data_IF_263102824247
#
_entry.id   IF_263102824247
#
_cell.length_a   1.000
_cell.length_b   1.000
_cell.length_c   1.000
_cell.angle_alpha   90.00
_cell.angle_beta   90.00
_cell.angle_gamma   90.00
#
_symmetry.space_group_name_H-M   'P 1'
#
loop_
_entity.id
_entity.type
_entity.pdbx_description
1 polymer ?
#
# COMPACT_ATOMS: atom_id res chain seq x y z
N UNK A 1 -17.77 -39.91 -5.13
CA UNK A 1 -17.72 -38.50 -5.02
C UNK A 1 -17.31 -37.66 -3.44
N UNK A 2 -16.40 -38.00 -2.85
CA UNK A 2 -16.36 -37.32 -1.36
C UNK A 2 -16.46 -35.59 -1.42
N UNK A 3 -17.94 -34.85 -1.29
CA UNK A 3 -18.02 -33.46 -1.12
C UNK A 3 -16.82 -33.03 0.24
N UNK A 4 -15.70 -32.67 -0.21
CA UNK A 4 -14.79 -31.90 0.76
C UNK A 4 -15.73 -30.48 1.88
N UNK A 5 -15.95 -30.40 2.76
CA UNK A 5 -16.20 -29.64 3.55
C UNK A 5 -15.91 -28.07 3.20
N UNK A 6 -16.43 -26.91 2.81
CA UNK A 6 -16.66 -25.78 2.83
C UNK A 6 -15.08 -25.08 4.03
N UNK A 7 -14.29 -24.99 3.31
CA UNK A 7 -12.93 -24.34 3.82
C UNK A 7 -13.13 -23.12 4.38
N UNK A 8 -13.30 -22.84 5.67
CA UNK A 8 -13.74 -21.46 6.52
C UNK A 8 -12.65 -20.73 6.15
N UNK A 9 -12.82 -20.01 5.19
CA UNK A 9 -10.90 -18.95 5.50
C UNK A 9 -10.93 -18.15 6.20
N UNK A 10 -10.26 -18.95 6.67
CA UNK A 10 -9.70 -18.10 8.44
C UNK A 10 -9.26 -16.99 8.57
N UNK A 11 -10.28 -16.33 8.92
CA UNK A 11 -10.60 -14.68 8.59
C UNK A 11 -9.35 -14.27 10.30
N UNK A 12 -7.91 -13.84 9.42
CA UNK A 12 -6.51 -13.57 10.29
C UNK A 12 -6.53 -11.98 10.64
N UNK A 13 -7.97 -12.18 11.64
CA UNK A 13 -8.02 -10.92 12.85
C UNK A 13 -7.31 -11.06 14.07
N UNK A 14 -6.12 -11.47 13.98
CA UNK A 14 -5.13 -11.47 14.35
C UNK A 14 -4.06 -10.15 13.69
N UNK A 15 -5.37 -9.18 13.13
CA UNK A 15 -4.51 -8.34 12.82
C UNK A 15 -3.81 -7.45 13.71
N UNK A 16 -2.52 -7.27 13.03
CA UNK A 16 -1.39 -6.29 14.08
C UNK A 16 -2.22 -4.53 13.70
N UNK A 17 -2.19 -4.03 14.06
CA UNK A 17 -3.03 -2.55 14.50
C UNK A 17 -2.88 -1.97 13.12
N UNK A 18 -3.72 -1.70 11.89
CA UNK A 18 -3.87 -1.46 10.46
C UNK A 18 -4.29 -0.25 10.20
N UNK A 19 -3.96 0.85 10.06
CA UNK A 19 -5.10 2.00 9.33
C UNK A 19 -5.20 2.40 7.71
N UNK A 20 -5.92 1.06 7.04
CA UNK A 20 -6.22 1.52 5.77
C UNK A 20 -6.43 2.66 5.16
N UNK A 21 -7.44 3.18 5.94
CA UNK A 21 -7.98 4.47 5.19
C UNK A 21 -6.38 5.77 5.38
N UNK A 22 -5.47 5.17 6.45
CA UNK A 22 -4.65 6.25 6.26
C UNK A 22 -3.19 5.96 5.31
N UNK A 23 -3.11 4.84 5.06
CA UNK A 23 -2.59 4.42 3.74
C UNK A 23 -3.22 4.66 2.49
N UNK A 24 -4.08 4.53 2.44
CA UNK A 24 -4.97 5.01 1.06
C UNK A 24 -4.93 6.63 0.51
N UNK A 25 -4.89 7.59 2.28
CA UNK A 25 -4.39 9.11 2.08
C UNK A 25 -3.01 8.92 1.89
N UNK A 26 -2.17 8.87 1.95
CA UNK A 26 -0.75 8.42 1.72
C UNK A 26 -0.89 8.80 0.39
N UNK A 27 -1.36 7.58 -0.25
CA UNK A 27 -0.85 7.07 -1.97
C UNK A 27 -2.01 8.37 -2.50
N UNK A 28 -3.12 8.60 -2.08
CA UNK A 28 -3.85 9.41 -3.06
C UNK A 28 -3.26 11.07 -2.29
N UNK A 29 -2.31 11.25 -1.89
CA UNK A 29 -1.92 12.85 -1.63
C UNK A 29 -0.98 12.68 -2.61
N UNK A 30 0.04 11.80 -2.50
CA UNK A 30 1.21 11.48 -3.92
C UNK A 30 0.88 11.55 -5.05
N UNK A 31 -0.02 10.79 -5.23
CA UNK A 31 -0.58 10.78 -6.44
C UNK A 31 -1.35 12.06 -7.16
N UNK A 32 -1.92 13.20 -6.22
CA UNK A 32 -2.26 14.56 -6.48
C UNK A 32 -0.80 15.47 -6.37
N UNK A 33 -0.43 15.69 -5.30
CA UNK A 33 1.23 16.16 -5.33
C UNK A 33 2.37 15.50 -5.27
N UNK A 34 3.15 14.94 -6.21
CA UNK A 34 4.05 14.07 -6.60
C UNK A 34 5.35 14.48 -5.01
N UNK A 35 5.71 16.44 -5.36
CA UNK A 35 6.54 16.40 -4.22
C UNK A 35 6.58 16.08 -2.62
N UNK A 36 5.35 15.80 -1.89
CA UNK A 36 4.99 15.16 -1.13
C UNK A 36 5.70 13.59 -0.52
N UNK A 37 5.86 13.30 -2.04
CA UNK A 37 6.94 11.66 -1.47
C UNK A 37 7.99 12.03 -1.03
N UNK A 38 9.09 12.98 -1.86
CA UNK A 38 10.53 13.44 -0.97
C UNK A 38 10.28 14.49 0.41
N UNK A 39 9.08 15.01 0.50
CA UNK A 39 8.83 15.55 2.13
C UNK A 39 8.84 14.00 2.87
N UNK A 40 8.09 13.33 2.79
CA UNK A 40 7.63 11.37 3.51
C UNK A 40 8.78 10.54 3.49
N UNK A 41 9.27 10.35 2.05
CA UNK A 41 10.42 9.38 2.12
C UNK A 41 10.72 9.04 3.38
N UNK A 42 11.42 10.20 4.34
CA UNK A 42 12.74 9.43 5.26
C UNK A 42 12.00 8.92 6.55
N UNK A 43 10.60 9.28 6.57
CA UNK A 43 9.50 8.52 7.76
C UNK A 43 8.34 7.51 6.98
N UNK A 44 8.25 7.11 5.66
CA UNK A 44 7.44 6.10 5.26
C UNK A 44 8.15 5.45 4.18
N UNK A 45 7.97 3.96 3.76
CA UNK A 45 8.56 3.06 3.01
C UNK A 45 7.19 2.35 3.10
N UNK A 46 7.60 1.34 1.61
CA UNK A 46 6.60 0.72 1.39
C UNK A 46 6.58 -0.50 2.26
N UNK A 47 7.11 -0.79 2.84
CA UNK A 47 7.09 -2.08 4.02
C UNK A 47 6.10 -1.68 5.33
N UNK A 48 6.15 -0.63 5.87
CA UNK A 48 5.21 0.21 6.58
C UNK A 48 3.72 0.04 6.18
N UNK A 49 3.04 -0.31 5.07
CA UNK A 49 2.13 -0.75 4.48
C UNK A 49 2.00 -1.97 4.96
N UNK A 50 0.00 -2.03 5.48
CA UNK A 50 -0.51 -3.38 5.72
C UNK A 50 -0.98 -4.36 4.34
N UNK A 51 -1.83 -3.76 3.18
CA UNK A 51 -2.23 -4.20 2.39
C UNK A 51 -1.28 -4.01 1.39
N UNK A 52 -1.32 -5.95 0.70
CA UNK A 52 -0.39 -6.12 -0.53
C UNK A 52 -0.46 -5.13 -1.14
N UNK A 53 -1.70 -4.40 -1.84
CA UNK A 53 -1.85 -3.59 -2.58
C UNK A 53 -1.76 -2.55 -2.30
N UNK A 54 -1.26 -1.86 -1.60
CA UNK A 54 -1.07 -0.32 -1.09
C UNK A 54 0.46 -0.49 -1.39
N UNK A 55 1.42 -1.63 -0.70
CA UNK A 55 2.67 -2.30 -0.78
C UNK A 55 3.23 -1.62 -2.14
N UNK A 56 2.63 -2.57 -3.26
CA UNK A 56 2.73 -2.32 -4.48
C UNK A 56 2.77 -1.50 -5.42
N UNK A 57 1.38 0.04 -4.78
CA UNK A 57 1.50 0.99 -5.79
C UNK A 57 2.51 1.69 -4.78
N UNK A 58 2.76 1.83 -3.83
CA UNK A 58 4.37 2.67 -3.12
C UNK A 58 5.21 2.42 -3.49
N UNK A 59 5.89 1.44 -3.88
CA UNK A 59 6.85 0.97 -4.61
C UNK A 59 6.59 1.01 -5.63
N UNK A 60 5.93 1.03 -6.91
CA UNK A 60 5.37 1.85 -7.95
C UNK A 60 6.08 3.31 -8.02
N UNK A 61 5.07 3.99 -7.21
CA UNK A 61 5.81 5.32 -7.04
C UNK A 61 6.79 5.65 -7.04
N UNK A 62 7.62 5.22 -5.84
CA UNK A 62 9.33 5.42 -5.56
C UNK A 62 10.00 5.31 -7.09
N UNK A 63 9.42 3.86 -7.14
CA UNK A 63 10.37 3.76 -8.34
C UNK A 63 10.28 4.96 -9.85
N UNK A 64 8.78 5.38 -9.85
CA UNK A 64 8.95 6.55 -10.92
C UNK A 64 9.48 7.49 -10.70
N UNK A 65 9.60 8.34 -9.44
CA UNK A 65 9.98 9.24 -8.85
C UNK A 65 11.53 9.33 -8.39
N UNK A 66 12.12 7.89 -8.35
CA UNK A 66 13.70 8.05 -8.34
C UNK A 66 14.31 7.76 -9.79
N UNK A 67 13.08 8.01 -10.93
CA UNK A 67 13.69 7.54 -11.67
C UNK A 67 13.76 9.32 -12.43
N UNK A 68 12.96 9.88 -12.20
CA UNK A 68 12.60 11.48 -12.42
C UNK A 68 11.22 11.53 -13.10
N UNK A 69 10.53 10.65 -13.07
CA UNK A 69 9.00 10.57 -13.78
C UNK A 69 8.36 10.81 -12.61
N UNK A 70 6.80 11.45 -13.13
CA UNK A 70 5.53 11.81 -12.51
C UNK A 70 4.96 10.34 -11.99
N UNK A 71 4.51 10.04 -10.71
CA UNK A 71 3.99 9.30 -10.69
C UNK A 71 2.11 9.80 -10.42
N UNK A 72 0.97 9.48 -11.68
CA UNK A 72 0.28 9.73 -11.69
C UNK A 72 -1.49 8.97 -11.76
N UNK A 73 -2.44 9.17 -11.60
CA UNK A 73 -3.35 8.32 -12.09
C UNK A 73 -3.67 8.32 -13.63
#
# INVERSE_FOLDING_TARGET
MTQQPFKIVENYQNKMPCNIEAEQAVIGSILVSNDIYDEISPIIDAQKFFDPIHVKIFTTIEMLINKGLLANP
#
